data_IF_680242550597
#
_entry.id   IF_680242550597
#
_cell.length_a   1.000
_cell.length_b   1.000
_cell.length_c   1.000
_cell.angle_alpha   90.00
_cell.angle_beta   90.00
_cell.angle_gamma   90.00
#
_symmetry.space_group_name_H-M   'P 1'
#
loop_
_entity.id
_entity.type
_entity.pdbx_description
1 polymer ?
#
# COMPACT_ATOMS: atom_id res chain seq x y z
N UNK A 1 1.77 -25.90 11.26
CA UNK A 1 0.81 -25.39 9.86
C UNK A 1 0.93 -25.75 9.01
N UNK A 2 0.18 -26.49 7.35
CA UNK A 2 0.62 -26.43 6.33
C UNK A 2 0.99 -25.28 5.39
N UNK A 3 1.76 -25.93 4.37
CA UNK A 3 2.07 -24.57 3.55
C UNK A 3 1.22 -23.62 3.04
N UNK A 4 0.24 -24.68 2.58
CA UNK A 4 -0.70 -23.70 1.99
C UNK A 4 -1.48 -22.77 2.91
N UNK A 5 -1.46 -23.23 3.75
CA UNK A 5 -2.35 -22.61 4.86
C UNK A 5 -1.58 -21.38 5.36
N UNK A 6 -0.13 -21.53 5.41
CA UNK A 6 0.61 -20.50 5.65
C UNK A 6 0.48 -19.28 4.38
N UNK A 7 0.07 -20.05 3.52
CA UNK A 7 0.18 -18.89 2.20
C UNK A 7 -1.38 -18.73 1.83
N UNK A 8 -2.20 -19.10 2.26
CA UNK A 8 -3.65 -18.67 1.94
C UNK A 8 -3.74 -17.21 3.44
N UNK A 9 -3.25 -17.81 4.50
CA UNK A 9 -3.39 -16.65 5.62
C UNK A 9 -2.94 -15.14 5.06
N UNK A 10 -1.28 -15.55 4.45
CA UNK A 10 -0.62 -14.37 4.17
C UNK A 10 -1.00 -13.16 2.94
N UNK A 11 -1.60 -14.49 2.04
CA UNK A 11 -2.20 -13.68 0.96
C UNK A 11 -3.57 -12.97 1.77
N UNK A 12 -4.34 -13.45 2.62
CA UNK A 12 -5.38 -12.82 3.44
C UNK A 12 -5.03 -11.17 4.23
N UNK A 13 -3.82 -12.01 4.69
CA UNK A 13 -2.96 -10.42 5.29
C UNK A 13 -3.15 -9.33 4.78
N UNK A 14 -2.35 -9.48 3.16
CA UNK A 14 -1.80 -8.99 2.35
C UNK A 14 -3.13 -8.14 1.57
N UNK A 15 -4.00 -8.60 1.16
CA UNK A 15 -4.98 -8.25 0.57
C UNK A 15 -6.16 -7.37 2.05
N UNK A 16 -6.05 -7.59 2.88
CA UNK A 16 -6.53 -6.67 3.98
C UNK A 16 -6.00 -5.85 4.50
N UNK A 17 -4.63 -5.51 4.10
CA UNK A 17 -4.22 -4.23 4.91
C UNK A 17 -3.22 -3.99 3.78
N UNK A 18 -2.78 -4.22 2.26
CA UNK A 18 -2.55 -3.11 1.33
C UNK A 18 -3.12 -2.00 1.19
N UNK A 19 -4.56 -1.81 1.51
CA UNK A 19 -4.88 -0.61 1.07
C UNK A 19 -5.15 0.52 2.14
N UNK A 20 -5.71 -0.70 3.19
CA UNK A 20 -5.51 0.47 4.41
C UNK A 20 -4.27 0.72 5.14
N UNK A 21 -4.84 2.15 5.99
CA UNK A 21 -3.32 2.78 6.15
C UNK A 21 -2.51 2.17 7.35
N UNK A 22 -2.40 1.06 7.47
CA UNK A 22 -1.82 0.30 8.06
C UNK A 22 -0.34 -0.53 8.01
N UNK A 23 -0.06 -0.37 6.72
CA UNK A 23 1.64 -0.75 6.23
C UNK A 23 1.13 -2.70 6.12
N UNK A 24 0.66 -2.99 4.99
CA UNK A 24 1.06 -4.20 4.41
C UNK A 24 2.28 -5.24 4.70
N UNK A 25 3.10 -4.34 4.23
CA UNK A 25 4.80 -5.02 4.36
C UNK A 25 5.13 -4.99 5.67
N UNK A 26 4.85 -4.62 6.52
CA UNK A 26 5.13 -4.65 8.05
C UNK A 26 4.68 -5.61 8.44
N UNK A 27 3.24 -5.62 8.26
CA UNK A 27 2.13 -7.11 8.71
C UNK A 27 2.74 -8.35 8.09
N UNK A 28 3.53 -8.55 6.73
CA UNK A 28 3.58 -9.95 5.95
C UNK A 28 4.69 -9.93 6.74
N UNK A 29 5.96 -9.50 6.80
CA UNK A 29 7.25 -9.59 7.83
C UNK A 29 7.21 -10.19 9.03
N UNK A 30 6.08 -9.21 10.09
CA UNK A 30 6.03 -9.95 11.04
C UNK A 30 5.12 -11.33 11.30
N UNK A 31 4.21 -11.78 10.37
CA UNK A 31 2.88 -12.52 9.83
C UNK A 31 4.03 -13.95 9.53
N UNK A 32 5.22 -13.53 8.02
CA UNK A 32 6.22 -14.47 8.41
C UNK A 32 7.04 -15.38 8.92
N UNK A 33 7.73 -14.25 9.75
CA UNK A 33 8.81 -14.80 11.20
C UNK A 33 7.39 -15.60 12.43
N UNK A 34 6.12 -15.15 12.30
CA UNK A 34 5.64 -15.81 13.12
C UNK A 34 4.96 -17.19 13.31
N UNK A 35 4.61 -17.29 11.64
CA UNK A 35 4.28 -18.47 11.24
C UNK A 35 5.22 -19.01 10.41
N UNK A 36 6.46 -18.86 10.22
CA UNK A 36 7.85 -19.62 9.96
C UNK A 36 7.70 -19.48 8.33
N UNK A 37 7.16 -18.67 7.60
CA UNK A 37 7.08 -18.98 6.42
C UNK A 37 8.32 -18.04 5.59
N UNK A 38 8.95 -19.00 4.81
CA UNK A 38 10.24 -18.52 4.15
C UNK A 38 10.11 -18.41 2.74
N UNK A 39 9.76 -16.86 2.37
CA UNK A 39 9.39 -16.39 1.13
C UNK A 39 11.07 -16.19 0.34
N UNK A 40 11.60 -17.27 -0.16
CA UNK A 40 12.69 -17.44 -0.65
C UNK A 40 12.97 -16.16 -2.08
N UNK A 41 13.78 -15.42 -2.33
CA UNK A 41 13.69 -14.19 -3.26
C UNK A 41 12.75 -13.05 -3.34
N UNK A 42 11.93 -13.43 -2.36
CA UNK A 42 10.75 -12.14 -2.63
C UNK A 42 9.43 -12.89 -2.89
N UNK A 43 9.92 -13.92 -4.12
CA UNK A 43 8.81 -13.97 -5.40
C UNK A 43 7.24 -14.06 -4.65
N UNK A 44 6.64 -14.50 -3.57
CA UNK A 44 5.91 -14.96 -3.05
C UNK A 44 4.81 -13.53 -2.68
N UNK A 45 5.72 -12.88 -1.90
CA UNK A 45 5.52 -11.80 -1.49
C UNK A 45 4.86 -10.50 -2.48
N UNK A 46 6.00 -10.49 -4.25
CA UNK A 46 5.62 -10.01 -4.72
C UNK A 46 4.18 -10.39 -5.63
N UNK A 47 4.15 -11.57 -5.83
CA UNK A 47 2.88 -11.99 -6.36
C UNK A 47 1.39 -12.07 -5.38
N UNK A 48 1.68 -12.03 -4.62
CA UNK A 48 0.29 -11.73 -3.51
C UNK A 48 0.06 -10.02 -3.59
N UNK A 49 1.24 -9.39 -3.72
CA UNK A 49 1.26 -7.95 -3.48
C UNK A 49 0.46 -7.71 -5.26
N UNK A 50 0.59 -8.54 -6.56
CA UNK A 50 -0.12 -8.18 -7.66
C UNK A 50 -1.33 -8.85 -8.05
N UNK A 51 -2.02 -9.88 -7.00
CA UNK A 51 -3.36 -9.58 -6.30
C UNK A 51 -3.73 -9.30 -6.10
N UNK A 52 -3.71 -8.04 -4.86
CA UNK A 52 -4.09 -7.00 -4.19
C UNK A 52 -4.48 -6.11 -5.28
N UNK A 53 -3.66 -5.38 -6.17
CA UNK A 53 -3.79 -4.15 -7.08
C UNK A 53 -4.37 -4.58 -7.86
N UNK A 54 -4.13 -5.82 -8.75
CA UNK A 54 -5.24 -6.61 -9.78
C UNK A 54 -7.02 -6.88 -9.30
N UNK A 55 -7.09 -6.70 -7.77
CA UNK A 55 -8.73 -6.83 -7.50
C UNK A 55 -8.99 -5.06 -7.07
N UNK A 56 -8.37 -3.84 -7.32
CA UNK A 56 -8.57 -2.60 -6.88
C UNK A 56 -8.60 -2.36 -8.61
N UNK A 57 -7.86 -2.93 -9.88
CA UNK A 57 -7.89 -2.64 -10.95
C UNK A 57 -9.64 -3.22 -11.61
N UNK A 58 -9.86 -4.24 -11.15
CA UNK A 58 -11.22 -4.91 -11.24
C UNK A 58 -12.16 -4.13 -10.64
N UNK A 59 -12.26 -3.84 -9.77
CA UNK A 59 -13.03 -2.65 -8.92
C UNK A 59 -13.43 -1.50 -9.78
N UNK A 60 -12.25 -0.91 -10.33
CA UNK A 60 -12.02 0.18 -10.62
C UNK A 60 -11.91 0.48 -12.51
N UNK A 61 -12.34 -0.51 -12.68
CA UNK A 61 -12.58 -1.39 -14.64
C UNK A 61 -12.95 -0.28 -15.44
N UNK A 62 -14.09 0.22 -14.92
CA UNK A 62 -14.99 1.32 -15.62
C UNK A 62 -14.07 2.68 -15.71
N UNK A 63 -14.10 2.91 -14.50
CA UNK A 63 -13.41 4.37 -14.73
C UNK A 63 -12.02 4.30 -15.29
N UNK A 64 -11.13 2.96 -15.07
CA UNK A 64 -9.83 2.84 -16.13
C UNK A 64 -9.77 2.63 -17.61
N UNK A 65 -10.81 1.81 -17.79
CA UNK A 65 -11.73 1.74 -19.57
C UNK A 65 -11.78 2.89 -19.59
N UNK A 66 -13.14 4.03 -19.13
CA UNK A 66 -13.09 5.70 -19.58
C UNK A 66 -12.01 6.16 -19.28
N UNK A 67 -10.96 6.20 -19.02
CA UNK A 67 -9.39 7.20 -19.02
C UNK A 67 -9.13 6.71 -20.03
N UNK A 68 -9.08 5.90 -20.31
CA UNK A 68 -7.85 4.81 -21.36
C UNK A 68 -8.60 4.95 -22.99
N UNK A 69 -10.05 4.33 -23.16
CA UNK A 69 -10.73 4.74 -24.36
C UNK A 69 -10.59 6.23 -24.30
N UNK A 70 -11.29 7.58 -23.65
CA UNK A 70 -10.77 8.53 -23.84
C UNK A 70 -9.84 9.43 -23.82
N UNK A 71 -8.44 8.83 -23.62
CA UNK A 71 -7.07 9.57 -24.07
C UNK A 71 -6.40 10.06 -25.21
N UNK A 72 -7.63 9.61 -26.86
CA UNK A 72 -7.25 10.58 -27.79
C UNK A 72 -8.12 11.36 -27.72
N UNK A 73 -9.45 11.93 -27.55
CA UNK A 73 -10.14 12.55 -27.71
C UNK A 73 -10.48 13.26 -26.66
N UNK A 74 -10.77 13.16 -25.19
CA UNK A 74 -11.30 13.74 -24.01
C UNK A 74 -9.89 14.06 -23.47
N UNK A 75 -10.02 15.53 -23.14
CA UNK A 75 -8.92 16.45 -22.39
C UNK A 75 -9.25 16.43 -20.62
N UNK A 76 -10.54 15.76 -20.19
CA UNK A 76 -10.41 15.18 -18.93
C UNK A 76 -9.65 13.97 -18.85
N UNK A 77 -9.88 13.19 -19.54
CA UNK A 77 -9.34 11.48 -19.47
C UNK A 77 -7.58 11.75 -19.53
N UNK A 78 -7.03 12.93 -20.59
CA UNK A 78 -5.88 12.85 -20.42
C UNK A 78 -5.29 13.53 -19.52
N UNK A 79 -5.98 14.27 -18.75
CA UNK A 79 -5.59 15.68 -17.68
C UNK A 79 -5.55 14.47 -16.36
N UNK A 80 -6.61 13.61 -16.43
CA UNK A 80 -6.70 12.71 -15.10
C UNK A 80 -5.38 11.35 -15.02
N UNK A 81 -5.17 10.85 -16.21
CA UNK A 81 -4.09 9.95 -16.78
C UNK A 81 -2.47 11.04 -16.16
N UNK A 82 -2.46 12.21 -17.09
CA UNK A 82 -1.70 12.76 -16.50
C UNK A 82 -1.15 13.28 -15.23
N UNK A 83 -2.20 13.02 -14.28
CA UNK A 83 -1.90 13.92 -13.21
C UNK A 83 -1.66 12.36 -12.49
N UNK A 84 -2.48 11.20 -12.36
CA UNK A 84 -1.82 10.05 -11.86
C UNK A 84 -0.28 9.85 -12.48
N UNK A 85 0.47 9.54 -13.46
CA UNK A 85 1.74 10.14 -13.84
C UNK A 85 2.65 10.51 -13.64
N UNK A 86 2.48 11.86 -13.05
CA UNK A 86 3.45 13.02 -12.34
C UNK A 86 3.02 12.78 -10.87
N UNK A 87 1.91 12.27 -10.51
CA UNK A 87 2.13 11.97 -9.07
C UNK A 87 2.80 10.63 -8.31
N UNK A 88 3.01 9.95 -9.39
CA UNK A 88 3.56 8.24 -9.68
C UNK A 88 5.18 8.59 -9.61
N UNK A 89 6.12 9.85 -10.62
CA UNK A 89 7.32 9.50 -10.52
C UNK A 89 8.23 10.26 -8.83
N UNK A 90 7.93 10.44 -8.20
CA UNK A 90 8.39 10.76 -7.03
C UNK A 90 8.86 9.81 -6.47
N UNK A 91 8.00 8.56 -6.28
CA UNK A 91 8.02 7.48 -5.74
C UNK A 91 8.49 6.63 -6.34
N UNK A 92 8.96 6.72 -7.74
CA UNK A 92 9.43 5.91 -8.59
C UNK A 92 10.93 6.15 -8.36
N UNK A 93 11.26 7.42 -8.46
CA UNK A 93 12.38 8.05 -8.36
C UNK A 93 13.47 7.89 -7.10
N UNK A 94 12.87 7.72 -6.37
CA UNK A 94 13.37 7.27 -4.68
C UNK A 94 12.96 5.93 -4.64
N UNK A 95 12.43 4.65 -4.84
CA UNK A 95 12.37 3.69 -5.25
C UNK A 95 13.45 3.25 -6.29
N UNK A 96 13.77 3.79 -7.56
CA UNK A 96 14.83 3.04 -8.06
C UNK A 96 15.92 3.35 -7.62
N UNK A 97 16.02 4.60 -6.75
CA UNK A 97 17.33 5.22 -6.22
C UNK A 97 17.72 4.34 -4.65
N UNK A 98 16.86 4.31 -4.25
CA UNK A 98 17.31 3.61 -2.86
C UNK A 98 16.60 2.37 -1.94
N UNK A 99 15.73 1.48 -2.94
CA UNK A 99 15.03 0.71 -2.81
C UNK A 99 16.16 -0.71 -2.32
N UNK A 100 17.30 -0.81 -2.83
CA UNK A 100 18.29 -2.02 -2.18
C UNK A 100 18.97 -1.36 -1.23
N UNK A 101 19.33 -0.40 -0.95
CA UNK A 101 19.84 0.23 0.64
C UNK A 101 18.40 -0.02 1.28
N UNK A 102 17.20 0.18 0.98
CA UNK A 102 16.30 -0.09 2.04
C UNK A 102 15.72 -1.55 2.90
N UNK A 103 15.75 -2.38 1.54
CA UNK A 103 15.64 -3.49 1.36
C UNK A 103 16.67 -4.31 3.01
N UNK A 104 17.80 -3.78 2.00
CA UNK A 104 19.31 -5.03 2.92
C UNK A 104 19.54 -4.04 4.23
N UNK A 105 18.93 -2.92 4.38
CA UNK A 105 19.17 -2.37 6.04
C UNK A 105 17.90 -2.71 6.99
N UNK A 106 16.89 -1.64 6.22
CA UNK A 106 15.85 -1.32 7.23
C UNK A 106 14.65 -2.81 7.15
N UNK A 107 14.46 -3.31 6.27
CA UNK A 107 13.32 -4.28 6.21
C UNK A 107 13.77 -5.73 7.46
N UNK A 108 14.74 -5.96 8.12
CA UNK A 108 15.11 -6.92 8.62
C UNK A 108 15.29 -6.28 10.07
N UNK A 109 15.14 -4.99 10.15
CA UNK A 109 14.85 -3.88 11.59
C UNK A 109 13.67 -3.77 12.17
N UNK A 110 12.82 -4.66 12.59
CA UNK A 110 11.88 -4.41 13.62
C UNK A 110 11.62 -3.34 14.47
N UNK A 111 12.76 -2.71 15.12
CA UNK A 111 12.77 -1.56 16.00
C UNK A 111 12.14 -0.39 15.20
N UNK A 112 12.66 -0.34 13.68
CA UNK A 112 12.54 0.49 12.68
C UNK A 112 10.76 0.28 12.32
N UNK A 113 10.47 -0.93 11.99
CA UNK A 113 8.90 -0.99 11.91
C UNK A 113 8.04 -0.59 12.87
N UNK A 114 8.91 -1.04 13.99
CA UNK A 114 7.69 -0.73 15.33
C UNK A 114 7.55 1.09 15.48
N UNK A 115 8.40 1.69 15.59
CA UNK A 115 8.48 3.42 15.34
C UNK A 115 7.99 3.84 14.14
N UNK A 116 8.08 3.19 13.13
CA UNK A 116 7.45 3.69 12.13
C UNK A 116 5.63 3.17 11.53
N UNK A 117 5.10 2.55 12.75
CA UNK A 117 4.03 2.04 13.37
C UNK A 117 3.35 3.49 14.04
N UNK A 118 4.11 3.48 15.19
CA UNK A 118 4.30 4.32 16.42
C UNK A 118 3.88 6.15 15.92
N UNK A 119 5.16 6.14 14.56
CA UNK A 119 5.01 7.66 14.40
C UNK A 119 4.31 7.96 13.48
N UNK A 120 3.90 6.89 12.56
CA UNK A 120 3.13 6.86 11.56
C UNK A 120 0.78 6.88 11.88
N UNK A 121 1.21 6.26 12.97
CA UNK A 121 -0.25 6.23 13.87
C UNK A 121 -0.07 7.61 14.22
N UNK A 122 0.67 8.34 15.10
CA UNK A 122 0.52 9.68 15.57
C UNK A 122 0.51 11.02 14.87
N UNK A 123 1.39 10.73 13.52
CA UNK A 123 1.03 11.44 12.17
C UNK A 123 -0.58 11.24 11.53
N UNK A 124 -1.23 10.30 11.74
CA UNK A 124 -2.43 9.84 11.10
C UNK A 124 -3.54 10.85 12.31
N UNK A 125 -3.29 10.93 13.67
CA UNK A 125 -4.23 11.27 14.75
C UNK A 125 -4.10 12.77 14.54
N UNK A 126 -2.69 13.38 14.19
CA UNK A 126 -2.74 14.74 13.90
C UNK A 126 -3.17 15.39 12.98
N UNK A 127 -2.89 14.32 11.61
CA UNK A 127 -3.28 14.97 10.41
C UNK A 127 -5.00 15.13 10.84
N UNK A 128 -5.74 13.93 11.29
CA UNK A 128 -7.07 13.73 11.44
C UNK A 128 -7.59 15.76 11.77
N UNK A 129 -7.28 15.37 13.20
CA UNK A 129 -7.37 16.50 14.00
C UNK A 129 -6.93 17.69 13.81
N UNK A 130 -6.40 18.50 12.76
CA UNK A 130 -5.48 19.59 12.07
C UNK A 130 -5.66 19.77 10.77
N UNK A 131 -6.40 18.68 10.04
CA UNK A 131 -6.89 19.03 8.45
C UNK A 131 -7.64 19.94 8.09
N UNK A 132 -7.30 20.64 7.52
CA UNK A 132 -7.75 22.28 6.70
C UNK A 132 -9.29 21.68 6.08
N UNK A 133 -10.16 22.37 6.04
CA UNK A 133 -11.68 22.09 5.59
C UNK A 133 -11.63 21.74 4.13
N UNK A 134 -11.81 20.83 3.66
CA UNK A 134 -11.50 20.21 2.02
C UNK A 134 -12.67 20.48 1.43
N UNK A 135 -11.94 20.98 -0.04
CA UNK A 135 -12.26 21.79 -1.03
C UNK A 135 -12.17 20.84 -2.63
N UNK A 136 -11.65 19.49 -2.35
CA UNK A 136 -12.04 18.70 -3.28
C UNK A 136 -12.21 17.29 -2.88
N UNK A 137 -13.47 17.14 -3.43
CA UNK A 137 -14.25 16.01 -2.89
C UNK A 137 -14.39 14.58 -4.20
N UNK A 138 -13.81 15.35 -5.66
CA UNK A 138 -13.91 14.09 -6.96
C UNK A 138 -12.63 14.20 -7.07
N UNK A 139 -11.76 13.33 -7.75
CA UNK A 139 -10.54 13.19 -8.21
C UNK A 139 -10.27 13.92 -9.60
N UNK A 140 -11.72 13.63 -10.09
CA UNK A 140 -11.58 14.61 -11.39
C UNK A 140 -11.74 16.23 -10.64
N UNK A 141 -11.68 16.95 -9.88
CA UNK A 141 -11.38 18.13 -9.60
C UNK A 141 -10.09 18.43 -9.36
N UNK A 142 -9.42 17.27 -9.14
CA UNK A 142 -7.70 17.33 -8.29
C UNK A 142 -7.02 18.26 -9.16
N UNK A 143 -6.36 19.31 -8.54
CA UNK A 143 -5.33 19.86 -9.36
C UNK A 143 -4.00 18.67 -9.29
N UNK A 144 -3.47 18.98 -10.63
CA UNK A 144 -1.96 18.44 -10.97
C UNK A 144 -0.52 18.64 -9.73
N UNK A 145 -0.93 20.09 -9.19
CA UNK A 145 0.19 20.10 -8.51
C UNK A 145 -0.03 19.91 -6.54
N UNK A 146 -1.50 19.52 -6.31
CA UNK A 146 -1.85 18.58 -4.95
C UNK A 146 -1.15 17.25 -5.57
N UNK A 147 -1.53 16.65 -6.55
CA UNK A 147 -1.31 15.02 -7.02
C UNK A 147 0.15 14.71 -6.60
N UNK A 148 0.92 15.54 -7.64
CA UNK A 148 2.39 15.77 -7.40
C UNK A 148 2.73 16.02 -5.80
N UNK A 149 1.97 16.78 -5.23
CA UNK A 149 2.74 17.23 -3.26
C UNK A 149 2.15 15.59 -2.65
N UNK A 150 1.20 15.26 -3.06
CA UNK A 150 0.40 13.91 -2.69
C UNK A 150 1.68 12.99 -2.70
N UNK A 151 1.94 12.68 -4.39
CA UNK A 151 2.68 11.30 -4.90
C UNK A 151 4.15 11.16 -4.24
N UNK A 152 4.87 12.94 -4.10
CA UNK A 152 6.07 12.95 -2.95
C UNK A 152 6.32 12.32 -1.97
N UNK A 153 5.06 12.59 -1.11
CA UNK A 153 4.72 12.28 0.64
C UNK A 153 4.31 10.29 0.03
N UNK A 154 4.10 9.94 -0.81
CA UNK A 154 4.48 7.83 -1.49
C UNK A 154 5.99 7.84 -1.37
N UNK A 155 6.88 8.00 -1.77
CA UNK A 155 8.49 8.21 -1.42
C UNK A 155 8.91 7.94 0.10
N UNK A 156 7.93 8.14 1.31
CA UNK A 156 8.34 7.88 2.77
C UNK A 156 7.87 6.56 2.91
N UNK A 157 7.09 6.23 2.14
CA UNK A 157 6.84 4.48 1.97
C UNK A 157 7.83 3.54 1.80
N UNK A 158 9.20 3.85 0.63
CA UNK A 158 10.15 2.84 1.17
C UNK A 158 10.53 2.49 2.48
N UNK A 159 10.16 3.22 3.65
CA UNK A 159 10.75 2.92 5.11
C UNK A 159 9.47 1.92 5.11
N UNK A 160 9.70 0.44 5.99
CA UNK A 160 8.49 -0.56 6.29
C UNK A 160 7.89 0.04 7.62
N UNK A 161 6.80 -0.30 7.79
CA UNK A 161 6.40 0.54 8.86
C UNK A 161 4.99 1.82 8.19
N UNK A 162 6.16 2.53 7.36
CA UNK A 162 5.12 3.77 6.96
C UNK A 162 3.89 3.40 6.55
N UNK A 163 3.67 2.94 5.82
CA UNK A 163 2.38 2.50 4.73
C UNK A 163 2.09 3.55 3.57
N UNK A 164 2.34 3.21 2.36
CA UNK A 164 2.20 3.87 1.28
C UNK A 164 0.83 4.40 1.03
N UNK A 165 -0.59 3.68 1.32
CA UNK A 165 -1.74 4.35 1.52
C UNK A 165 -2.01 5.46 2.83
N UNK A 166 -1.73 5.18 3.99
CA UNK A 166 -1.44 5.93 5.08
C UNK A 166 -0.12 7.49 4.53
N UNK A 167 0.37 7.25 4.22
CA UNK A 167 1.43 8.60 3.67
C UNK A 167 0.92 9.69 2.86
N UNK A 168 -0.04 8.75 1.70
CA UNK A 168 -0.55 9.32 0.52
C UNK A 168 -2.11 9.92 1.30
N UNK A 169 -3.01 9.07 1.86
CA UNK A 169 -3.85 9.38 2.80
C UNK A 169 -4.10 10.86 3.52
N UNK A 170 -2.46 10.90 4.32
CA UNK A 170 -2.25 12.22 4.70
C UNK A 170 -1.59 13.18 4.75
N UNK A 171 -1.24 13.15 3.49
CA UNK A 171 -0.88 14.28 2.29
C UNK A 171 -2.39 15.04 1.98
N UNK A 172 -2.91 13.48 0.82
CA UNK A 172 -3.93 14.30 0.60
C UNK A 172 -5.13 15.12 1.34
N UNK A 173 -5.58 14.26 2.76
CA UNK A 173 -6.01 15.26 3.41
C UNK A 173 -5.60 17.17 4.28
N UNK A 174 -4.26 16.62 4.29
CA UNK A 174 -3.31 18.01 4.49
C UNK A 174 -3.45 19.04 3.49
N UNK A 175 -3.79 18.63 1.78
CA UNK A 175 -3.85 19.49 1.01
C UNK A 175 -5.33 19.39 0.15
N UNK A 176 -6.29 19.78 1.45
CA UNK A 176 -7.63 19.66 1.20
C UNK A 176 -8.41 18.73 0.71
N UNK A 177 -7.56 17.59 0.70
CA UNK A 177 -8.82 16.50 -0.38
C UNK A 177 -9.25 15.79 0.66
N UNK A 178 -10.55 15.61 0.20
CA UNK A 178 -11.55 14.87 1.41
C UNK A 178 -11.47 13.44 1.74
N UNK A 179 -11.62 13.03 2.48
CA UNK A 179 -11.11 11.49 3.53
C UNK A 179 -11.25 10.33 2.20
N UNK A 180 -12.50 10.12 1.36
CA UNK A 180 -12.70 9.40 0.20
C UNK A 180 -11.94 9.82 -0.41
N UNK A 181 -11.97 10.76 -1.14
CA UNK A 181 -11.18 11.21 -2.23
C UNK A 181 -9.96 11.28 -2.13
N UNK A 182 -9.38 11.07 -0.90
CA UNK A 182 -7.47 10.69 -0.82
C UNK A 182 -7.61 9.46 -0.68
N UNK A 183 -8.34 8.64 -0.11
CA UNK A 183 -7.99 7.13 -0.47
C UNK A 183 -8.51 6.80 -1.56
N UNK A 184 -9.67 6.78 -2.06
CA UNK A 184 -9.31 6.63 -3.84
C UNK A 184 -8.52 7.13 -4.29
N UNK A 185 -7.71 8.27 -4.22
CA UNK A 185 -6.37 8.49 -5.23
C UNK A 185 -5.37 7.39 -4.87
N UNK A 186 -4.82 7.60 -3.58
CA UNK A 186 -3.95 6.22 -3.12
C UNK A 186 -4.45 4.83 -3.74
N UNK A 187 -5.38 4.49 -4.09
CA UNK A 187 -5.44 3.25 -5.11
C UNK A 187 -5.62 3.95 -6.33
N UNK A 188 -5.40 4.93 -7.39
CA UNK A 188 -4.83 5.28 -8.42
C UNK A 188 -3.44 5.23 -8.77
N UNK A 189 -2.59 5.90 -7.33
CA UNK A 189 -1.46 5.77 -7.05
C UNK A 189 -1.02 4.65 -7.31
N UNK A 190 -1.57 3.55 -6.03
CA UNK A 190 -1.00 2.16 -6.23
C UNK A 190 -0.42 1.58 -7.55
N UNK A 191 -1.48 1.65 -8.34
CA UNK A 191 -1.77 0.85 -9.52
C UNK A 191 0.03 0.95 -10.58
N UNK A 192 0.13 2.22 -10.92
CA UNK A 192 1.42 2.88 -11.53
C UNK A 192 2.59 2.33 -10.53
N UNK A 193 2.44 2.67 -9.36
CA UNK A 193 4.04 2.14 -8.48
C UNK A 193 4.01 0.86 -8.60
N UNK A 194 2.87 0.23 -8.23
CA UNK A 194 3.15 -1.58 -7.65
C UNK A 194 3.42 -2.33 -9.07
N UNK A 195 2.61 -1.66 -10.38
CA UNK A 195 2.98 -2.55 -11.79
C UNK A 195 4.61 -1.84 -11.53
N UNK A 196 5.04 -0.88 -11.45
CA UNK A 196 6.46 -0.85 -12.02
C UNK A 196 7.36 -1.22 -10.71
N UNK A 197 7.29 -1.65 -9.59
CA UNK A 197 7.90 -2.34 -8.50
C UNK A 197 7.71 -3.93 -8.58
N UNK A 198 6.59 -4.91 -9.47
CA UNK A 198 6.55 -5.96 -9.52
C UNK A 198 7.38 -5.97 -10.83
N UNK A 199 7.25 -5.33 -12.09
CA UNK A 199 7.78 -5.63 -12.93
C UNK A 199 9.74 -5.86 -12.65
N UNK A 200 9.95 -4.53 -11.55
CA UNK A 200 11.56 -4.91 -11.30
C UNK A 200 11.87 -6.08 -10.37
N UNK A 201 10.83 -6.45 -9.48
CA UNK A 201 11.00 -7.30 -8.61
C UNK A 201 11.06 -8.82 -9.10
N UNK A 202 10.32 -8.81 -10.34
CA UNK A 202 9.94 -9.87 -11.15
C UNK A 202 11.07 -10.44 -12.35
N UNK A 203 11.42 -8.92 -12.86
CA UNK A 203 12.77 -9.31 -12.93
C UNK A 203 14.27 -9.76 -11.90
N UNK A 204 14.30 -9.38 -11.43
CA UNK A 204 15.09 -9.37 -10.35
C UNK A 204 14.77 -11.25 -9.75
N UNK A 205 13.58 -11.47 -9.37
CA UNK A 205 13.43 -12.93 -9.06
C UNK A 205 13.17 -14.12 -10.46
N UNK A 206 13.58 -13.78 -11.57
CA UNK A 206 13.30 -14.47 -12.94
C UNK A 206 13.85 -15.75 -12.49
N UNK A 207 15.00 -15.90 -12.19
CA UNK A 207 15.96 -17.26 -12.35
C UNK A 207 15.35 -18.41 -10.75
N UNK A 208 14.79 -17.55 -10.10
CA UNK A 208 14.44 -18.23 -8.70
C UNK A 208 12.82 -18.85 -8.66
N UNK A 209 12.09 -18.23 -9.76
CA UNK A 209 10.54 -18.63 -10.08
C UNK A 209 10.77 -20.10 -10.43
N UNK A 210 11.63 -20.55 -10.86
CA UNK A 210 11.44 -21.98 -11.46
C UNK A 210 11.33 -22.74 -10.49
N UNK A 211 11.57 -22.26 -9.47
CA UNK A 211 12.20 -23.67 -8.10
C UNK A 211 11.26 -22.96 -7.12
N UNK A 212 10.34 -21.72 -7.21
CA UNK A 212 9.20 -21.39 -6.67
C UNK A 212 8.18 -22.24 -6.38
N UNK A 213 7.44 -22.72 -5.27
CA UNK A 213 6.42 -23.20 -4.81
C UNK A 213 5.29 -22.21 -5.55
N UNK A 214 4.89 -22.41 -6.46
CA UNK A 214 4.06 -22.40 -7.53
C UNK A 214 2.22 -22.42 -6.77
N UNK A 215 2.26 -23.58 -6.50
CA UNK A 215 0.92 -23.54 -5.73
C UNK A 215 0.52 -23.00 -4.65
N UNK A 216 1.81 -22.59 -3.33
CA UNK A 216 1.71 -21.59 -2.85
C UNK A 216 0.95 -19.90 -3.37
N UNK A 217 2.20 -19.79 -3.84
CA UNK A 217 1.99 -18.68 -4.64
C UNK A 217 0.77 -18.14 -5.12
N UNK A 218 0.44 -19.13 -6.14
CA UNK A 218 -1.22 -19.43 -6.81
C UNK A 218 -2.55 -19.00 -5.61
N UNK A 219 -2.03 -19.87 -4.48
CA UNK A 219 -3.07 -20.09 -3.36
C UNK A 219 -3.15 -18.43 -2.71
N UNK A 220 -1.56 -17.65 -2.40
CA UNK A 220 -1.62 -16.78 -1.45
C UNK A 220 -2.17 -15.83 -2.60
N UNK A 221 -1.47 -15.55 -3.82
CA UNK A 221 -2.31 -14.27 -4.98
C UNK A 221 -3.97 -14.53 -5.03
N UNK A 222 -4.25 -15.75 -4.77
CA UNK A 222 -6.07 -16.00 -4.88
C UNK A 222 -6.38 -15.16 -3.70
N UNK A 223 -6.29 -15.96 -2.41
CA UNK A 223 -6.46 -15.33 -1.27
C UNK A 223 -6.43 -13.80 -1.11
N UNK A 224 -5.21 -12.90 -1.85
CA UNK A 224 -4.96 -11.66 -1.58
C UNK A 224 -5.88 -10.98 -2.53
N UNK A 225 -6.35 -11.30 -3.40
CA UNK A 225 -7.09 -10.64 -4.56
C UNK A 225 -8.63 -10.78 -4.30
N UNK A 226 -8.89 -11.90 -3.58
CA UNK A 226 -10.06 -11.96 -2.85
C UNK A 226 -10.71 -10.88 -2.06
N UNK A 227 -9.51 -11.01 -1.00
CA UNK A 227 -9.79 -10.30 0.63
C UNK A 227 -9.14 -8.83 -0.02
N UNK A 228 -8.20 -8.30 -0.81
CA UNK A 228 -8.63 -6.88 -1.55
C UNK A 228 -9.85 -6.15 -2.16
N UNK A 229 -10.52 -7.16 -2.70
CA UNK A 229 -11.46 -7.43 -3.55
C UNK A 229 -13.01 -6.93 -2.28
N UNK A 230 -12.98 -7.68 -1.67
CA UNK A 230 -14.35 -7.77 -0.29
C UNK A 230 -13.93 -6.05 0.55
N UNK A 231 -12.53 -5.54 0.92
CA UNK A 231 -12.47 -4.72 1.52
C UNK A 231 -11.91 -3.44 1.44
N UNK A 232 -12.09 -3.22 0.25
CA UNK A 232 -11.86 -1.63 -0.13
C UNK A 232 -12.96 -0.63 -0.40
N UNK A 233 -14.28 -1.29 -0.62
CA UNK A 233 -15.49 -0.49 -0.56
C UNK A 233 -15.76 -0.09 0.82
N UNK A 234 -16.39 -1.38 1.69
CA UNK A 234 -16.30 -1.35 3.25
C UNK A 234 -15.10 -0.07 3.83
N UNK A 235 -14.14 -0.25 3.33
CA UNK A 235 -13.20 0.76 3.80
C UNK A 235 -13.39 2.04 4.07
N UNK A 236 -13.61 2.13 2.19
CA UNK A 236 -13.67 3.71 1.77
C UNK A 236 -15.21 4.46 2.37
N UNK A 237 -15.99 3.70 2.22
CA UNK A 237 -17.58 3.91 3.30
C UNK A 237 -17.39 4.03 4.75
N UNK A 238 -16.45 3.21 5.12
CA UNK A 238 -16.34 3.34 6.71
C UNK A 238 -15.24 4.77 7.18
N UNK A 239 -14.76 5.05 5.99
CA UNK A 239 -13.37 6.21 6.64
C UNK A 239 -14.54 7.79 6.25
N UNK A 240 -15.44 7.54 5.10
CA UNK A 240 -16.31 8.59 4.74
C UNK A 240 -16.84 8.97 6.17
N UNK A 241 -17.30 8.21 6.78
CA UNK A 241 -18.01 8.14 8.19
C UNK A 241 -17.19 8.59 9.41
N UNK A 242 -16.61 7.72 9.52
CA UNK A 242 -15.84 7.23 11.08
C UNK A 242 -14.01 7.74 10.66
N UNK A 243 -13.64 8.40 9.88
CA UNK A 243 -11.84 8.83 9.57
C UNK A 243 -11.33 7.43 9.93
N UNK A 244 -9.65 8.09 9.60
CA UNK A 244 -8.90 7.28 10.09
C UNK A 244 -8.10 6.93 10.98
N UNK A 245 -8.95 7.84 12.34
CA UNK A 245 -8.27 7.38 13.78
C UNK A 245 -8.22 6.18 14.53
N UNK A 246 -8.99 5.31 14.15
CA UNK A 246 -9.22 3.83 14.47
C UNK A 246 -7.85 3.11 14.00
N UNK A 247 -7.40 3.08 13.02
CA UNK A 247 -6.76 3.13 11.74
C UNK A 247 -5.22 3.18 12.30
N UNK A 248 -5.22 4.18 13.11
CA UNK A 248 -3.64 5.37 13.80
C UNK A 248 -3.94 4.15 15.22
N UNK A 249 -4.73 4.51 16.15
CA UNK A 249 -4.66 3.60 16.85
C UNK A 249 -3.90 2.27 17.31
N UNK A 250 -4.45 1.34 16.19
CA UNK A 250 -4.52 -0.04 15.60
C UNK A 250 -2.97 0.15 15.46
N UNK A 251 -2.49 1.17 14.68
CA UNK A 251 -0.83 0.98 14.69
C UNK A 251 0.35 1.57 15.80
N UNK A 252 -0.44 2.19 16.63
CA UNK A 252 0.15 2.43 17.97
C UNK A 252 0.46 1.40 18.96
N UNK A 253 -0.77 0.74 19.03
CA UNK A 253 -0.80 -0.82 19.53
C UNK A 253 -0.36 -1.36 19.22
N UNK A 254 0.21 -1.86 17.79
CA UNK A 254 0.61 -3.07 17.52
C UNK A 254 2.37 -2.29 17.21
N UNK A 255 2.76 -1.55 16.88
CA UNK A 255 4.11 -0.91 17.37
C UNK A 255 4.53 -1.06 18.71
N UNK A 256 3.93 -0.42 19.58
CA UNK A 256 3.96 -0.86 20.85
C UNK A 256 4.20 -2.37 21.70
N UNK A 257 3.35 -3.38 21.44
CA UNK A 257 3.29 -4.40 20.77
C UNK A 257 4.70 -5.14 20.48
N UNK A 258 5.03 -4.61 19.39
CA UNK A 258 6.06 -4.86 18.88
C UNK A 258 6.95 -4.84 19.66
N UNK A 259 7.54 -3.63 19.86
CA UNK A 259 8.65 -3.20 20.92
C UNK A 259 8.44 -4.14 22.35
N UNK A 260 7.67 -4.27 22.97
CA UNK A 260 7.45 -5.01 24.00
C UNK A 260 7.98 -6.52 23.92
N UNK A 261 7.44 -6.88 22.62
CA UNK A 261 7.86 -8.27 22.01
C UNK A 261 9.25 -8.64 22.09
N UNK A 262 10.18 -7.48 21.26
CA UNK A 262 11.15 -7.13 20.79
C UNK A 262 12.50 -7.08 22.33
N UNK A 263 11.78 -6.50 23.24
CA UNK A 263 12.11 -6.38 24.63
C UNK A 263 12.09 -7.27 25.51
N UNK A 264 11.20 -8.21 25.33
CA UNK A 264 11.42 -9.73 25.82
C UNK A 264 12.24 -10.87 25.10
N UNK A 265 12.53 -10.24 24.14
CA UNK A 265 13.33 -11.26 23.36
C UNK A 265 12.48 -12.46 22.51
N UNK A 266 11.38 -12.37 22.22
CA UNK A 266 10.24 -12.89 21.43
C UNK A 266 10.06 -12.85 19.90
N UNK A 267 11.19 -11.78 19.67
CA UNK A 267 10.52 -11.29 17.73
C UNK A 267 12.25 -11.27 17.47
#
# INVERSE_FOLDING_TARGET
MPSLVKAALLGIIQGLTEFLPVSSTAHLLISERLVGFQDLGGAFTVMIQLGSILAVMWLYRHKIAAVVAGLPSEPEARRFAFMVVVATVPALLAGGLFSNYVKSVLYANFIVIALAFIIGGIVILVAEKRRPKPDVFDLDSLPVRRAFAIGTWQALALVPGVSRSGGTIVAGMLMRVDRAAAAEFTFFLAMPTMAAAFAHDLFQARHDLASARGLEIAVGFVMAFLASALVVKPFLDYVRRSGFAPFAWYRIGLGAMLLLALAAGWV
#
